data_IF_028356407023
#
_entry.id   IF_028356407023
#
_cell.length_a   1.000
_cell.length_b   1.000
_cell.length_c   1.000
_cell.angle_alpha   90.00
_cell.angle_beta   90.00
_cell.angle_gamma   90.00
#
_symmetry.space_group_name_H-M   'P 1'
#
loop_
_entity.id
_entity.type
_entity.pdbx_description
1 polymer ?
#
# COMPACT_ATOMS: atom_id res chain seq x y z
N UNK A 1 -0.91 62.16 4.09
CA UNK A 1 -0.08 63.14 3.96
C UNK A 1 0.91 62.44 4.67
N UNK A 2 2.44 62.15 4.00
CA UNK A 2 3.19 62.96 4.46
C UNK A 2 3.99 63.52 5.68
N UNK A 3 4.71 63.40 6.11
CA UNK A 3 6.52 63.58 6.10
C UNK A 3 7.23 62.98 7.28
N UNK A 4 8.89 63.23 7.61
CA UNK A 4 9.75 62.78 6.37
C UNK A 4 11.01 62.89 7.51
N UNK A 5 11.93 61.42 6.86
CA UNK A 5 13.68 61.35 7.29
C UNK A 5 13.39 61.28 8.92
N UNK A 6 15.04 61.36 9.30
CA UNK A 6 16.62 61.13 8.97
C UNK A 6 17.24 59.93 10.49
N UNK A 7 18.03 59.35 9.64
CA UNK A 7 19.47 59.02 9.43
C UNK A 7 20.67 59.47 10.32
N UNK A 8 21.30 58.65 10.78
CA UNK A 8 22.60 58.33 11.55
C UNK A 8 23.18 56.73 11.63
N UNK A 9 24.08 57.20 11.08
CA UNK A 9 25.80 57.44 11.01
C UNK A 9 26.94 56.66 10.29
N UNK A 10 28.31 57.06 10.40
CA UNK A 10 28.92 56.94 8.83
C UNK A 10 30.08 55.97 8.98
N UNK A 11 30.19 55.75 7.59
CA UNK A 11 31.67 55.07 6.52
C UNK A 11 32.54 55.35 7.46
N UNK A 12 33.33 54.08 7.18
CA UNK A 12 34.70 53.18 7.16
C UNK A 12 34.35 51.95 6.73
N UNK A 13 35.57 51.39 5.24
CA UNK A 13 36.73 51.95 4.77
C UNK A 13 36.80 51.12 3.63
N UNK A 14 36.47 51.66 2.10
CA UNK A 14 37.10 50.57 1.27
C UNK A 14 38.43 50.42 0.97
N UNK A 15 39.28 49.66 1.10
CA UNK A 15 40.27 49.46 0.18
C UNK A 15 40.81 48.42 0.20
N UNK A 16 41.97 48.03 -1.57
CA UNK A 16 42.31 46.65 -1.09
C UNK A 16 42.09 45.67 -2.05
N UNK A 17 41.16 45.43 -2.90
CA UNK A 17 41.51 44.84 -4.06
C UNK A 17 42.38 44.51 -4.77
N UNK A 18 43.21 43.77 -4.62
CA UNK A 18 44.55 43.18 -5.66
C UNK A 18 45.49 41.84 -5.26
N UNK A 19 45.50 40.43 -5.99
CA UNK A 19 46.12 39.51 -5.69
C UNK A 19 46.08 38.86 -4.76
N UNK A 20 44.92 37.56 -4.74
CA UNK A 20 46.16 36.29 -4.97
C UNK A 20 45.24 35.10 -5.43
N UNK A 21 46.02 34.58 -6.76
CA UNK A 21 45.28 33.22 -7.72
C UNK A 21 45.64 31.99 -6.23
N UNK A 22 44.67 30.67 -6.44
CA UNK A 22 45.00 29.75 -6.65
C UNK A 22 44.90 29.49 -4.85
N UNK A 23 44.32 28.09 -4.48
CA UNK A 23 44.30 27.85 -3.03
C UNK A 23 42.63 26.85 -2.82
N UNK A 24 42.86 25.98 -2.94
CA UNK A 24 42.06 24.54 -2.84
C UNK A 24 41.05 25.25 -1.43
N UNK A 25 39.25 25.16 -1.99
CA UNK A 25 38.41 24.59 -1.02
C UNK A 25 37.24 24.07 -1.74
N UNK A 26 37.20 22.32 -1.84
CA UNK A 26 36.16 21.84 -2.93
C UNK A 26 35.45 21.52 -1.49
N UNK A 27 34.18 22.35 -1.60
CA UNK A 27 32.90 22.02 -0.90
C UNK A 27 32.06 20.82 -1.68
N UNK A 28 31.82 20.29 -0.63
CA UNK A 28 30.87 18.86 -1.08
C UNK A 28 29.68 19.24 -1.43
N UNK A 29 28.97 18.91 -2.41
CA UNK A 29 27.88 19.43 -3.31
C UNK A 29 26.74 18.75 -2.43
N UNK A 30 25.90 19.78 -2.17
CA UNK A 30 24.36 19.27 -2.10
C UNK A 30 24.01 17.70 -2.51
N UNK A 31 23.33 16.63 -2.42
CA UNK A 31 22.73 15.98 -3.81
C UNK A 31 21.30 16.50 -4.24
N UNK A 32 21.53 16.48 -5.33
CA UNK A 32 20.01 17.30 -5.67
C UNK A 32 19.28 16.08 -5.88
N UNK A 33 17.86 16.59 -5.58
CA UNK A 33 16.49 15.72 -5.78
C UNK A 33 16.76 15.50 -7.07
N UNK A 34 16.78 14.60 -7.59
CA UNK A 34 16.38 13.54 -8.87
C UNK A 34 14.86 13.11 -9.30
N UNK A 35 14.55 14.14 -10.31
CA UNK A 35 12.83 13.95 -10.74
C UNK A 35 12.55 12.85 -10.94
N UNK A 36 10.91 13.16 -10.16
CA UNK A 36 10.09 11.76 -10.18
C UNK A 36 10.13 10.89 -11.76
N UNK A 37 10.18 8.86 -11.52
CA UNK A 37 9.88 8.16 -11.89
C UNK A 37 8.90 7.74 -12.78
N UNK A 38 8.69 7.51 -14.23
CA UNK A 38 7.00 7.42 -14.88
C UNK A 38 6.52 5.91 -14.45
N UNK A 39 5.21 5.68 -14.97
CA UNK A 39 4.58 4.32 -14.02
C UNK A 39 5.32 3.24 -15.22
N UNK A 40 6.60 3.09 -15.76
CA UNK A 40 6.80 1.88 -16.12
C UNK A 40 7.83 1.20 -14.93
N UNK A 41 7.73 1.96 -14.23
CA UNK A 41 8.91 1.53 -13.44
C UNK A 41 8.41 0.79 -11.67
N UNK A 42 7.16 0.86 -11.69
CA UNK A 42 6.53 0.07 -10.92
C UNK A 42 6.80 -1.30 -11.37
N UNK A 43 6.78 -2.04 -12.00
CA UNK A 43 6.79 -3.09 -11.91
C UNK A 43 8.30 -3.90 -12.09
N UNK A 44 8.65 -3.13 -12.62
CA UNK A 44 10.59 -3.03 -12.06
C UNK A 44 10.71 -3.24 -10.77
N UNK A 45 10.78 -2.04 -10.22
CA UNK A 45 11.05 -2.10 -8.59
C UNK A 45 10.15 -3.12 -7.97
N UNK A 46 8.85 -3.26 -8.68
CA UNK A 46 8.30 -4.70 -7.68
C UNK A 46 8.95 -6.01 -8.16
N UNK A 47 9.54 -6.42 -8.90
CA UNK A 47 10.48 -7.25 -9.73
C UNK A 47 11.63 -7.39 -8.33
N UNK A 48 12.23 -6.38 -8.58
CA UNK A 48 13.69 -5.58 -7.69
C UNK A 48 13.16 -6.06 -5.83
N UNK A 49 11.95 -5.87 -5.67
CA UNK A 49 11.92 -6.27 -4.49
C UNK A 49 11.40 -8.08 -4.05
N UNK A 50 10.99 -8.28 -5.31
CA UNK A 50 11.14 -10.13 -4.93
C UNK A 50 12.82 -10.68 -5.01
N UNK A 51 13.27 -9.85 -5.73
CA UNK A 51 15.22 -10.21 -5.78
C UNK A 51 15.46 -9.92 -4.70
N UNK A 52 15.28 -8.52 -4.20
CA UNK A 52 15.95 -8.84 -2.96
C UNK A 52 15.18 -9.46 -1.52
N UNK A 53 14.33 -9.84 -1.47
CA UNK A 53 13.54 -10.39 -0.31
C UNK A 53 13.50 -11.98 -1.02
N UNK A 54 13.92 -12.67 -1.40
CA UNK A 54 14.20 -14.12 -2.23
C UNK A 54 15.95 -14.39 -1.82
N UNK A 55 16.84 -13.23 -2.10
CA UNK A 55 18.09 -13.54 -1.79
C UNK A 55 19.20 -12.94 -0.10
N UNK A 56 17.32 -12.38 -0.01
CA UNK A 56 17.92 -11.92 1.64
C UNK A 56 16.98 -11.71 2.70
N UNK A 57 17.34 -12.02 4.04
CA UNK A 57 16.72 -12.15 5.44
C UNK A 57 16.46 -10.70 5.65
N UNK A 58 15.21 -9.47 4.69
CA UNK A 58 14.98 -8.60 5.10
C UNK A 58 14.31 -8.39 6.43
N UNK A 59 14.94 -7.79 7.49
CA UNK A 59 13.96 -7.77 8.55
C UNK A 59 13.12 -6.50 8.92
N UNK A 60 13.24 -5.25 8.41
CA UNK A 60 12.52 -3.80 8.00
C UNK A 60 11.89 -3.45 6.98
N UNK A 61 11.61 -2.26 6.92
CA UNK A 61 10.89 -1.69 5.43
C UNK A 61 12.78 -0.60 5.55
N UNK A 62 13.08 -0.21 6.30
CA UNK A 62 14.48 1.11 6.18
C UNK A 62 15.46 0.14 5.51
N UNK A 63 15.20 -0.84 6.29
CA UNK A 63 16.61 -2.25 5.06
C UNK A 63 16.34 -2.39 3.71
N UNK A 64 14.76 -2.75 3.56
CA UNK A 64 14.21 -3.05 2.15
C UNK A 64 14.60 -1.46 1.15
N UNK A 65 14.49 -0.81 1.85
CA UNK A 65 14.59 0.71 0.91
C UNK A 65 16.03 1.14 0.50
N UNK A 66 17.12 0.95 1.69
CA UNK A 66 18.41 1.07 1.55
C UNK A 66 18.76 -0.02 0.65
N UNK A 67 18.60 -1.20 0.58
CA UNK A 67 18.71 -2.16 -0.54
C UNK A 67 18.30 -1.94 -1.66
N UNK A 68 16.93 -1.34 -1.73
CA UNK A 68 16.53 -0.43 -2.82
C UNK A 68 16.98 0.53 -3.72
N UNK A 69 17.64 1.63 -3.17
CA UNK A 69 18.27 2.80 -3.42
C UNK A 69 19.51 2.40 -3.95
N UNK A 70 20.47 1.37 -3.60
CA UNK A 70 21.55 0.53 -4.00
C UNK A 70 21.27 0.28 -4.91
N UNK A 71 20.07 -0.10 -5.64
CA UNK A 71 19.91 -0.62 -6.97
C UNK A 71 19.55 0.51 -7.75
N UNK A 72 18.87 1.59 -7.23
CA UNK A 72 19.13 2.93 -8.20
C UNK A 72 17.45 3.24 -7.71
N UNK A 73 16.79 2.82 -6.80
CA UNK A 73 15.35 2.94 -6.33
C UNK A 73 14.94 3.62 -5.38
N UNK A 74 15.04 5.24 -5.41
CA UNK A 74 14.95 5.83 -4.03
C UNK A 74 13.04 5.74 -4.30
N UNK A 75 12.80 5.28 -2.74
CA UNK A 75 10.88 5.17 -2.75
C UNK A 75 10.82 5.45 -1.41
N UNK A 76 9.54 6.28 -1.35
CA UNK A 76 8.99 6.74 0.33
C UNK A 76 8.25 5.15 0.77
N UNK A 77 8.31 5.68 2.36
CA UNK A 77 7.58 4.16 3.11
C UNK A 77 6.37 4.48 2.75
N UNK A 78 5.75 5.39 2.18
CA UNK A 78 3.50 5.29 1.42
C UNK A 78 3.99 3.75 0.58
N UNK A 79 4.99 4.08 -0.90
CA UNK A 79 5.02 4.18 -1.55
C UNK A 79 5.51 2.50 -1.42
N UNK A 80 6.48 1.62 -0.68
CA UNK A 80 7.24 0.34 0.02
C UNK A 80 5.81 -0.24 0.36
N UNK A 81 5.25 0.19 1.39
CA UNK A 81 4.21 -0.10 2.34
C UNK A 81 2.74 -0.68 1.43
N UNK A 82 2.70 -0.27 -0.02
CA UNK A 82 1.28 -0.40 -0.73
C UNK A 82 2.46 -1.77 -1.79
N UNK A 83 3.71 -1.29 -2.06
CA UNK A 83 4.40 -2.02 -3.03
C UNK A 83 4.28 -3.81 -2.45
N UNK A 84 4.76 -3.44 -1.17
CA UNK A 84 4.85 -4.57 -0.05
C UNK A 84 3.32 -5.49 -0.14
N UNK A 85 2.23 -4.38 0.06
CA UNK A 85 1.11 -5.17 0.19
C UNK A 85 0.51 -5.80 -1.32
N UNK A 86 0.65 -5.31 -2.20
CA UNK A 86 0.46 -5.83 -3.66
C UNK A 86 1.48 -7.14 -3.82
N UNK A 87 2.80 -7.19 -3.39
CA UNK A 87 3.40 -8.10 -3.64
C UNK A 87 3.30 -9.07 -2.68
N UNK A 88 2.39 -9.29 -2.14
CA UNK A 88 1.41 -9.68 -0.71
C UNK A 88 3.14 -10.62 0.38
N UNK A 89 3.75 -9.58 0.46
CA UNK A 89 5.14 -9.65 1.29
C UNK A 89 4.78 -9.40 3.17
N UNK A 90 4.20 -10.76 3.55
CA UNK A 90 4.23 -10.72 5.26
C UNK A 90 5.58 -10.38 5.98
N UNK A 91 6.04 -9.89 7.49
CA UNK A 91 6.76 -10.34 8.07
C UNK A 91 7.00 -11.48 8.75
N UNK A 92 6.96 -12.34 8.64
CA UNK A 92 7.10 -14.17 9.48
C UNK A 92 8.53 -14.35 10.03
N UNK A 93 7.70 -14.94 11.72
CA UNK A 93 8.99 -15.36 12.31
C UNK A 93 10.00 -16.43 11.33
N UNK A 94 11.17 -16.13 11.59
CA UNK A 94 12.13 -17.10 11.17
C UNK A 94 12.87 -18.01 11.46
N UNK A 95 11.81 -18.30 13.18
CA UNK A 95 12.99 -19.56 13.50
C UNK A 95 13.61 -19.41 14.61
N UNK A 96 14.08 -18.21 14.27
CA UNK A 96 14.90 -17.77 15.63
C UNK A 96 15.01 -16.24 16.28
N UNK A 97 13.39 -16.38 16.48
CA UNK A 97 13.13 -15.25 17.38
C UNK A 97 13.46 -14.14 17.05
N UNK A 98 13.56 -14.02 15.68
CA UNK A 98 13.69 -12.67 14.20
C UNK A 98 12.45 -13.12 13.69
N UNK A 99 12.31 -11.59 12.62
CA UNK A 99 11.28 -11.84 11.99
C UNK A 99 11.78 -11.13 10.77
N UNK A 100 11.27 -11.32 8.89
CA UNK A 100 11.88 -10.99 7.94
C UNK A 100 10.90 -11.04 7.03
N UNK A 101 11.13 -10.23 6.20
CA UNK A 101 9.74 -10.28 4.74
C UNK A 101 9.99 -11.68 4.28
N UNK A 102 9.15 -12.34 3.96
CA UNK A 102 8.95 -13.82 3.10
C UNK A 102 7.60 -13.00 2.36
N UNK A 103 7.45 -13.79 1.09
CA UNK A 103 6.34 -14.41 0.29
C UNK A 103 5.10 -15.53 0.83
N UNK A 104 4.19 -14.76 1.41
CA UNK A 104 3.31 -16.18 1.79
C UNK A 104 2.96 -17.41 1.21
N UNK A 105 3.85 -18.02 1.64
CA UNK A 105 3.29 -19.41 0.86
C UNK A 105 1.50 -20.10 1.13
N UNK A 106 1.28 -19.20 1.59
CA UNK A 106 -0.40 -19.32 2.05
C UNK A 106 -1.16 -18.96 0.64
N UNK A 107 -1.70 -20.11 -0.20
CA UNK A 107 -2.26 -19.62 -1.70
C UNK A 107 -3.12 -18.51 -0.72
N UNK A 108 -3.04 -17.82 -1.77
CA UNK A 108 -3.91 -16.02 -1.67
C UNK A 108 -5.56 -16.28 -0.99
N UNK A 109 -6.01 -17.36 -1.74
CA UNK A 109 -7.03 -17.73 -1.47
C UNK A 109 -7.60 -18.12 -0.10
N UNK A 110 -6.75 -18.82 0.63
CA UNK A 110 -6.79 -19.65 2.16
C UNK A 110 -6.87 -18.28 3.44
N UNK A 111 -6.02 -17.55 2.97
CA UNK A 111 -5.34 -16.74 4.41
C UNK A 111 -6.57 -15.48 3.71
N UNK A 112 -7.14 -15.13 2.63
CA UNK A 112 -8.60 -14.57 2.47
C UNK A 112 -9.61 -14.73 3.02
N UNK A 113 -9.53 -15.71 2.92
CA UNK A 113 -10.83 -17.06 2.95
C UNK A 113 -11.05 -17.02 4.74
N UNK A 114 -9.82 -17.58 5.40
CA UNK A 114 -10.05 -17.00 6.80
C UNK A 114 -9.92 -15.72 7.22
N UNK A 115 -10.18 -14.78 6.52
CA UNK A 115 -10.06 -13.18 6.91
C UNK A 115 -11.80 -13.13 6.71
N UNK A 116 -12.68 -13.97 5.69
CA UNK A 116 -13.58 -13.12 5.52
C UNK A 116 -14.68 -14.43 6.21
N UNK A 117 -14.27 -15.59 6.55
CA UNK A 117 -14.34 -16.61 7.41
C UNK A 117 -15.01 -16.01 8.88
N UNK A 118 -14.54 -15.41 9.33
CA UNK A 118 -14.11 -14.52 10.67
C UNK A 118 -15.08 -13.44 10.83
N UNK A 119 -14.88 -12.95 9.72
CA UNK A 119 -15.54 -11.42 8.98
C UNK A 119 -17.46 -12.17 9.14
N UNK A 120 -17.37 -12.53 8.55
CA UNK A 120 -19.06 -12.95 8.37
C UNK A 120 -19.92 -13.23 9.63
N UNK A 121 -19.61 -14.35 10.52
CA UNK A 121 -20.06 -14.35 11.75
C UNK A 121 -20.72 -12.90 12.32
N UNK A 122 -19.50 -12.40 12.56
CA UNK A 122 -20.13 -10.81 13.43
C UNK A 122 -20.51 -9.68 12.18
N UNK A 123 -20.88 -10.06 11.36
CA UNK A 123 -21.38 -9.04 10.10
C UNK A 123 -22.29 -9.47 9.39
N UNK A 124 -22.35 -10.45 8.78
CA UNK A 124 -23.39 -10.79 7.92
C UNK A 124 -24.86 -10.95 8.91
N UNK A 125 -25.93 -10.22 8.20
CA UNK A 125 -27.16 -10.45 9.00
C UNK A 125 -28.09 -11.30 8.41
N UNK A 126 -28.14 -11.58 6.76
CA UNK A 126 -28.90 -11.76 5.52
C UNK A 126 -28.56 -12.02 4.61
N UNK A 127 -28.81 -12.92 3.62
CA UNK A 127 -29.01 -13.14 2.15
C UNK A 127 -30.00 -13.54 1.38
N UNK A 128 -30.21 -12.48 0.42
CA UNK A 128 -31.53 -13.07 -0.42
C UNK A 128 -30.69 -12.66 -2.03
N UNK A 129 -31.32 -13.81 -3.21
CA UNK A 129 -31.10 -14.22 -3.97
C UNK A 129 -31.62 -13.48 -5.24
N UNK A 130 -31.63 -12.49 -6.27
CA UNK A 130 -32.42 -11.95 -7.42
C UNK A 130 -31.90 -12.28 -8.43
N UNK A 131 -32.53 -13.16 -9.11
CA UNK A 131 -31.91 -12.92 -10.61
C UNK A 131 -30.34 -13.48 -10.78
N UNK A 132 -29.49 -12.79 -11.40
CA UNK A 132 -28.41 -12.65 -11.03
C UNK A 132 -27.22 -12.22 -9.52
N UNK A 133 -28.00 -11.82 -9.35
CA UNK A 133 -27.65 -10.51 -7.97
C UNK A 133 -27.86 -11.49 -6.36
N UNK A 134 -27.18 -11.32 -5.37
CA UNK A 134 -27.13 -11.32 -4.22
C UNK A 134 -27.45 -10.71 -3.49
N UNK A 135 -28.18 -10.18 -2.81
CA UNK A 135 -28.06 -8.40 -1.17
C UNK A 135 -27.87 -9.52 -0.66
N UNK A 136 -26.43 -8.81 0.69
CA UNK A 136 -26.14 -9.52 1.40
C UNK A 136 -26.11 -7.94 2.37
N UNK A 137 -27.19 -8.55 3.47
CA UNK A 137 -27.26 -7.21 4.58
C UNK A 137 -26.46 -7.39 6.08
N UNK A 138 -25.52 -6.74 6.55
CA UNK A 138 -24.72 -6.62 7.02
C UNK A 138 -25.06 -5.51 8.47
N UNK A 139 -24.27 -5.74 9.44
CA UNK A 139 -24.21 -4.77 10.62
C UNK A 139 -24.06 -3.47 9.83
N UNK A 140 -24.26 -2.29 10.86
CA UNK A 140 -23.70 -1.28 10.33
C UNK A 140 -22.81 -0.69 9.84
N UNK A 141 -22.37 -0.16 9.02
CA UNK A 141 -20.49 0.00 8.26
C UNK A 141 -19.91 -1.08 8.46
N UNK A 142 -20.89 -2.44 8.47
CA UNK A 142 -20.05 -3.53 7.69
C UNK A 142 -20.02 -3.78 6.30
N UNK A 143 -20.67 -3.10 5.60
CA UNK A 143 -20.72 -3.29 4.18
C UNK A 143 -19.73 -3.54 3.16
N UNK A 144 -18.86 -2.11 3.64
CA UNK A 144 -17.52 -2.09 3.03
C UNK A 144 -16.21 -3.51 3.42
N UNK A 145 -16.02 -3.36 4.65
CA UNK A 145 -15.35 -4.46 4.76
C UNK A 145 -15.80 -6.21 4.30
N UNK A 146 -16.80 -6.09 4.29
CA UNK A 146 -17.14 -7.74 3.51
C UNK A 146 -17.24 -7.51 2.09
N UNK A 147 -16.99 -6.41 1.33
CA UNK A 147 -17.39 -6.29 0.08
C UNK A 147 -15.79 -6.37 -0.59
N UNK A 148 -14.76 -5.98 0.12
CA UNK A 148 -13.57 -5.63 -0.07
C UNK A 148 -12.86 -7.44 0.27
N UNK A 149 -13.58 -7.68 1.15
CA UNK A 149 -12.48 -9.10 1.12
C UNK A 149 -13.33 -10.11 0.62
N UNK A 150 -15.03 -9.99 -0.15
CA UNK A 150 -15.47 -10.96 -1.46
C UNK A 150 -14.72 -10.63 -2.52
N UNK A 151 -14.27 -9.56 -2.90
CA UNK A 151 -13.81 -9.09 -4.07
C UNK A 151 -12.37 -9.51 -4.10
N UNK A 152 -11.33 -9.51 -2.83
CA UNK A 152 -9.88 -10.06 -2.48
C UNK A 152 -9.89 -11.82 -2.84
N UNK A 153 -11.39 -12.71 -2.66
CA UNK A 153 -11.20 -13.98 -2.84
C UNK A 153 -11.66 -14.21 -4.58
N UNK A 154 -11.92 -13.75 -5.38
CA UNK A 154 -12.17 -13.69 -6.92
C UNK A 154 -12.76 -14.91 -7.66
N UNK A 155 -13.79 -15.28 -6.51
CA UNK A 155 -14.66 -16.46 -6.67
C UNK A 155 -15.18 -16.40 -8.11
N UNK A 156 -15.37 -17.58 -9.07
CA UNK A 156 -15.28 -17.50 -10.06
C UNK A 156 -16.14 -17.75 -10.36
N UNK A 157 -17.91 -17.25 -9.58
CA UNK A 157 -19.11 -17.35 -9.75
C UNK A 157 -19.35 -15.79 -9.64
N UNK A 158 -18.36 -14.90 -9.21
CA UNK A 158 -18.78 -13.15 -8.68
C UNK A 158 -18.23 -12.57 -9.98
N UNK A 159 -18.86 -11.65 -10.37
CA UNK A 159 -18.17 -10.42 -11.71
C UNK A 159 -17.99 -9.42 -10.84
N UNK A 160 -18.15 -8.83 -9.32
CA UNK A 160 -17.86 -7.89 -8.43
C UNK A 160 -19.25 -8.14 -7.55
N UNK A 161 -18.49 -6.77 -6.81
CA UNK A 161 -19.48 -6.52 -5.55
C UNK A 161 -19.27 -4.60 -5.78
N UNK A 162 -20.71 -4.70 -4.68
CA UNK A 162 -20.45 -2.56 -4.61
C UNK A 162 -21.65 -2.62 -3.13
N UNK A 163 -20.87 -1.79 -2.67
CA UNK A 163 -20.65 -1.98 -1.14
C UNK A 163 -21.55 -0.27 -0.78
N UNK A 164 -22.69 -0.42 0.22
CA UNK A 164 -23.18 0.58 0.85
C UNK A 164 -22.77 0.37 2.51
N UNK A 165 -23.88 0.83 3.49
CA UNK A 165 -22.81 1.02 4.73
C UNK A 165 -23.72 -0.27 5.03
N UNK A 166 -25.02 -0.36 4.80
CA UNK A 166 -25.23 -2.27 5.48
C UNK A 166 -25.72 -3.43 4.78
N UNK A 167 -25.25 -2.84 3.65
CA UNK A 167 -25.67 -3.62 2.27
C UNK A 167 -24.79 -4.14 1.12
N UNK A 168 -24.18 -4.95 1.18
CA UNK A 168 -23.59 -5.46 -0.06
C UNK A 168 -24.27 -6.18 -1.30
N UNK A 169 -24.41 -5.44 -2.21
CA UNK A 169 -24.77 -5.79 -3.91
C UNK A 169 -23.68 -7.26 -4.11
N UNK A 170 -23.68 -8.37 -4.75
CA UNK A 170 -23.24 -8.79 -4.99
C UNK A 170 -23.59 -9.90 -6.25
N UNK A 171 -22.72 -9.03 -7.61
CA UNK A 171 -23.40 -9.26 -8.93
C UNK A 171 -22.12 -10.90 -9.40
N UNK A 172 -23.53 -11.64 -9.45
CA UNK A 172 -23.07 -13.12 -10.01
C UNK A 172 -22.78 -13.69 -11.66
N UNK A 173 -21.81 -14.12 -12.16
CA UNK A 173 -22.41 -14.44 -13.29
C UNK A 173 -22.97 -15.26 -14.31
N UNK A 174 -23.35 -16.24 -13.37
CA UNK A 174 -25.25 -16.54 -13.71
C UNK A 174 -25.81 -17.08 -12.46
N UNK A 175 -27.31 -17.67 -12.51
CA UNK A 175 -27.95 -17.63 -11.91
C UNK A 175 -27.60 -19.09 -11.24
N UNK A 176 -27.14 -20.15 -11.93
CA UNK A 176 -26.53 -20.80 -11.12
C UNK A 176 -25.13 -20.64 -9.99
N UNK A 177 -23.95 -19.88 -10.35
CA UNK A 177 -23.39 -19.12 -9.72
C UNK A 177 -23.91 -18.65 -9.06
N UNK A 178 -24.89 -17.61 -8.61
CA UNK A 178 -25.88 -16.80 -7.47
C UNK A 178 -25.95 -18.37 -6.51
N UNK A 179 -26.44 -19.40 -6.75
CA UNK A 179 -27.04 -20.17 -6.14
C UNK A 179 -25.68 -21.10 -5.62
N UNK A 180 -24.78 -21.07 -6.05
CA UNK A 180 -23.47 -21.55 -5.07
C UNK A 180 -22.99 -21.07 -4.29
N UNK A 181 -22.98 -19.03 -4.73
CA UNK A 181 -22.07 -18.11 -3.64
C UNK A 181 -23.54 -18.01 -2.57
N UNK A 182 -24.80 -18.16 -2.92
CA UNK A 182 -25.97 -17.93 -1.68
C UNK A 182 -25.78 -19.25 -0.98
N UNK A 183 -25.56 -20.21 -1.11
CA UNK A 183 -25.46 -21.74 -0.64
C UNK A 183 -24.42 -21.25 0.56
N UNK A 184 -23.14 -20.89 0.23
CA UNK A 184 -21.81 -20.75 1.09
C UNK A 184 -21.85 -19.34 1.44
N UNK A 185 -23.04 -18.39 1.50
CA UNK A 185 -22.86 -17.09 2.40
C UNK A 185 -23.61 -17.70 3.28
N UNK A 186 -24.73 -18.46 3.11
CA UNK A 186 -25.77 -18.61 4.47
C UNK A 186 -25.09 -19.24 5.28
N UNK A 187 -24.22 -20.37 5.29
CA UNK A 187 -23.03 -21.03 6.41
C UNK A 187 -22.69 -20.38 7.20
N UNK A 188 -22.82 -19.43 7.10
CA UNK A 188 -22.51 -18.21 8.27
C UNK A 188 -23.46 -17.28 8.95
N UNK A 189 -24.89 -17.36 8.60
CA UNK A 189 -26.31 -16.81 9.32
C UNK A 189 -26.69 -17.80 10.22
N UNK A 190 -26.39 -19.13 10.11
CA UNK A 190 -27.32 -20.07 10.10
C UNK A 190 -26.29 -21.04 11.53
N UNK A 191 -25.78 -20.02 12.38
CA UNK A 191 -24.69 -19.94 13.04
C UNK A 191 -25.06 -19.95 14.98
#
# INVERSE_FOLDING_TARGET
MERKTVASGPACYAQLMHNFAEGCCQSPGRPQPHSGVPLSDKRERQQTIREIVAAHAVASQEELRRQLAGRGWDVTQSTLSRDLRELRLARIPDGQGRARYAFSDQTNGDYELARLERMLPELLVAVEGVQVLVVARTMKSGAQPVAEALDQLEWPDVAGTIAGDDTVLIICRSTEGRERVLRKLRTYIDR
#
